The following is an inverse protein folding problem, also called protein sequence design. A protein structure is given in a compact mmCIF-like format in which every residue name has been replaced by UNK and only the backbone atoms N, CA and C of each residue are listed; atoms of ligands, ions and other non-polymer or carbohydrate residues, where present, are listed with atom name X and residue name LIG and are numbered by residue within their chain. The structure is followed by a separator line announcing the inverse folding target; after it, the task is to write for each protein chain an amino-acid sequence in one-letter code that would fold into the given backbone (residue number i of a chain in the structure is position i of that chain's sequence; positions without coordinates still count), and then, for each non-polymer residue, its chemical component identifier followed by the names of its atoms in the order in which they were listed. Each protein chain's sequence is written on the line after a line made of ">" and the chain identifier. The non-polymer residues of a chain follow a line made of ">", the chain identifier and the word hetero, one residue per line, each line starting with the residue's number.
data_IF_343607169791
#
_entry.id   IF_343607169791
#
_cell.length_a   1.000
_cell.length_b   1.000
_cell.length_c   1.000
_cell.angle_alpha   90.00
_cell.angle_beta   90.00
_cell.angle_gamma   90.00
#
_symmetry.space_group_name_H-M   'P 1'
#
loop_
_entity.id
_entity.type
_entity.pdbx_description
1 polymer ?
#
# COMPACT_ATOMS: atom_id res chain seq x y z
N UNK A 1 -85.25 4.53 5.28
CA UNK A 1 -84.37 3.79 4.27
C UNK A 1 -83.51 3.87 5.95
N UNK A 2 -82.94 3.08 6.26
CA UNK A 2 -81.71 3.43 6.95
C UNK A 2 -80.67 2.01 6.91
N UNK A 3 -79.26 2.57 6.17
CA UNK A 3 -78.33 1.50 5.86
C UNK A 3 -77.47 1.16 6.96
N UNK A 4 -77.52 0.03 7.24
CA UNK A 4 -76.81 -0.65 8.11
C UNK A 4 -75.13 -0.59 7.68
N UNK A 5 -74.39 0.42 8.29
CA UNK A 5 -72.87 0.29 8.04
C UNK A 5 -72.23 -0.99 8.64
N UNK A 6 -72.12 -2.04 8.35
CA UNK A 6 -71.30 -3.26 9.35
C UNK A 6 -69.82 -2.98 8.93
N UNK A 7 -69.19 -2.69 9.79
CA UNK A 7 -67.53 -2.66 10.26
C UNK A 7 -66.71 -3.76 9.51
N UNK A 8 -65.72 -3.43 8.55
CA UNK A 8 -65.26 -4.44 8.39
C UNK A 8 -64.21 -5.63 9.46
N UNK A 9 -64.10 -7.24 9.36
CA UNK A 9 -63.26 -7.27 9.98
C UNK A 9 -62.02 -7.09 10.80
N UNK A 10 -61.40 -7.45 11.72
CA UNK A 10 -60.03 -7.36 12.13
C UNK A 10 -59.23 -7.91 11.13
N UNK A 11 -57.84 -7.32 10.85
CA UNK A 11 -57.05 -7.74 9.77
C UNK A 11 -56.05 -8.97 10.91
N UNK A 12 -56.13 -10.25 10.55
CA UNK A 12 -55.24 -11.26 11.53
C UNK A 12 -53.91 -10.76 12.23
N UNK A 13 -53.47 -11.00 13.13
CA UNK A 13 -52.23 -10.78 13.48
C UNK A 13 -50.90 -11.54 12.21
N UNK A 14 -49.09 -10.51 12.53
CA UNK A 14 -48.27 -11.19 11.46
C UNK A 14 -48.34 -12.57 12.11
N UNK A 15 -47.49 -13.83 11.10
CA UNK A 15 -47.39 -14.75 11.60
C UNK A 15 -46.00 -14.70 12.46
N UNK A 16 -45.56 -15.34 13.48
CA UNK A 16 -44.26 -15.50 14.56
C UNK A 16 -43.28 -15.80 13.16
N UNK A 17 -41.84 -15.05 13.10
CA UNK A 17 -40.83 -15.13 12.63
C UNK A 17 -40.67 -16.83 13.12
N UNK A 18 -40.50 -17.74 11.91
CA UNK A 18 -39.43 -18.63 12.11
C UNK A 18 -38.24 -19.07 12.48
N UNK A 19 -38.02 -20.34 12.94
CA UNK A 19 -37.12 -20.26 13.64
C UNK A 19 -35.62 -20.19 13.58
N UNK A 20 -35.02 -19.48 13.67
CA UNK A 20 -33.61 -19.12 13.15
C UNK A 20 -32.14 -20.36 12.79
N UNK A 21 -32.13 -20.79 12.09
CA UNK A 21 -31.24 -21.75 12.14
C UNK A 21 -29.82 -21.42 12.09
N UNK A 22 -29.41 -21.76 13.25
CA UNK A 22 -27.79 -21.17 13.45
C UNK A 22 -26.93 -21.86 12.52
N UNK A 23 -26.42 -20.69 12.04
CA UNK A 23 -25.44 -21.97 10.96
C UNK A 23 -24.27 -22.96 11.42
N UNK A 24 -24.15 -23.70 10.80
CA UNK A 24 -23.71 -25.03 11.04
C UNK A 24 -22.08 -24.72 11.80
N UNK A 25 -21.62 -25.33 12.61
CA UNK A 25 -20.42 -24.71 13.53
C UNK A 25 -19.23 -24.71 12.63
N UNK A 26 -19.48 -25.83 11.69
CA UNK A 26 -18.30 -26.21 10.45
C UNK A 26 -18.06 -24.41 10.03
N UNK A 27 -18.85 -23.82 9.13
CA UNK A 27 -18.45 -22.79 8.63
C UNK A 27 -18.37 -21.68 8.79
N UNK A 28 -18.43 -21.32 10.53
CA UNK A 28 -17.96 -20.33 11.81
C UNK A 28 -16.88 -20.46 11.74
N UNK A 29 -16.28 -21.73 12.22
CA UNK A 29 -14.92 -22.54 12.17
C UNK A 29 -13.75 -22.57 11.12
N UNK A 30 -14.63 -22.80 10.09
CA UNK A 30 -13.73 -22.37 8.11
C UNK A 30 -13.19 -21.17 8.32
N UNK A 31 -14.72 -20.06 8.73
CA UNK A 31 -14.12 -18.37 8.15
C UNK A 31 -12.77 -18.09 9.30
N UNK A 32 -12.95 -18.34 10.49
CA UNK A 32 -12.50 -17.75 11.66
C UNK A 32 -10.77 -18.80 11.23
N UNK A 33 -10.46 -20.01 11.07
CA UNK A 33 -9.52 -20.38 10.45
C UNK A 33 -8.36 -19.64 9.05
N UNK A 34 -9.56 -19.47 7.92
CA UNK A 34 -9.36 -18.50 6.86
C UNK A 34 -9.19 -16.77 7.83
N UNK A 35 -9.91 -16.24 8.07
CA UNK A 35 -9.18 -15.24 8.89
C UNK A 35 -8.26 -15.53 9.37
N UNK A 36 -8.12 -15.95 10.09
CA UNK A 36 -6.50 -16.24 10.92
C UNK A 36 -5.11 -16.37 10.24
N UNK A 37 -5.88 -17.42 9.06
CA UNK A 37 -4.79 -17.48 8.33
C UNK A 37 -4.03 -16.23 7.14
N UNK A 38 -5.48 -15.43 6.53
CA UNK A 38 -4.81 -14.14 6.03
C UNK A 38 -4.43 -13.08 6.72
N UNK A 39 -4.50 -13.43 8.85
CA UNK A 39 -4.05 -11.95 9.74
C UNK A 39 -2.54 -12.83 9.50
N UNK A 40 -1.87 -14.02 9.73
CA UNK A 40 -1.08 -14.18 10.02
C UNK A 40 -0.04 -14.29 8.62
N UNK A 41 -0.67 -14.68 7.15
CA UNK A 41 0.14 -13.97 6.07
C UNK A 41 0.25 -12.52 6.07
N UNK A 42 -0.42 -11.45 6.34
CA UNK A 42 -0.63 -10.38 6.50
C UNK A 42 0.45 -10.11 8.14
N UNK A 43 0.58 -11.08 8.61
CA UNK A 43 1.95 -10.33 9.80
C UNK A 43 3.45 -10.84 8.81
N UNK A 44 3.60 -11.84 8.21
CA UNK A 44 4.38 -12.60 7.90
C UNK A 44 5.11 -11.88 6.51
N UNK A 45 4.00 -11.04 5.89
CA UNK A 45 4.30 -9.93 4.87
C UNK A 45 4.70 -8.58 5.84
N UNK A 46 4.55 -8.13 7.06
CA UNK A 46 5.24 -6.90 7.55
C UNK A 46 6.91 -7.32 7.53
N UNK A 47 7.50 -6.70 6.50
CA UNK A 47 8.96 -6.26 6.65
C UNK A 47 9.90 -6.67 8.46
N UNK A 48 10.77 -7.30 8.49
CA UNK A 48 11.20 -7.49 9.52
C UNK A 48 11.08 -6.36 9.86
N UNK A 49 11.05 -5.97 11.20
CA UNK A 49 10.63 -4.83 11.64
C UNK A 49 12.12 -4.46 11.98
N UNK A 50 12.43 -2.76 11.01
CA UNK A 50 13.22 -2.12 11.43
C UNK A 50 12.83 -1.70 12.41
N UNK A 51 13.60 -2.35 13.51
CA UNK A 51 13.53 -1.74 14.74
C UNK A 51 13.19 -0.10 15.18
N UNK A 52 12.32 0.23 15.03
CA UNK A 52 11.85 2.12 14.88
C UNK A 52 13.12 2.26 16.24
N UNK A 53 13.94 2.97 15.45
CA UNK A 53 14.63 3.27 16.29
C UNK A 53 14.12 4.30 17.81
N UNK A 54 14.78 4.44 18.40
CA UNK A 54 13.71 5.71 19.21
C UNK A 54 13.77 6.93 18.59
N UNK A 55 12.28 7.63 19.05
CA UNK A 55 11.71 9.01 18.21
C UNK A 55 12.76 9.62 17.85
N UNK A 56 13.84 10.09 18.28
CA UNK A 56 14.74 10.80 18.47
C UNK A 56 16.26 10.94 17.24
N UNK A 57 15.59 9.37 16.39
CA UNK A 57 16.28 8.84 15.58
C UNK A 57 15.71 8.89 14.16
N UNK A 58 16.67 10.06 13.22
CA UNK A 58 15.88 9.85 11.82
C UNK A 58 16.22 8.52 11.43
N UNK A 59 14.97 7.80 10.46
CA UNK A 59 15.09 6.48 9.30
C UNK A 59 15.45 7.45 8.02
N UNK A 60 16.33 6.82 7.50
CA UNK A 60 16.37 7.42 5.66
C UNK A 60 16.40 5.99 5.39
N UNK A 61 15.79 6.03 4.24
CA UNK A 61 15.72 4.83 3.21
C UNK A 61 16.51 5.10 1.63
N UNK A 62 17.57 4.50 1.49
CA UNK A 62 18.53 4.88 0.29
C UNK A 62 17.98 3.67 -0.78
N UNK A 63 17.66 4.44 -1.81
CA UNK A 63 17.11 3.58 -3.60
C UNK A 63 18.09 4.12 -4.39
N UNK A 64 19.05 2.96 -4.84
CA UNK A 64 20.19 3.09 -5.72
C UNK A 64 19.29 2.92 -7.13
N UNK A 65 19.41 3.68 -7.92
CA UNK A 65 18.93 3.94 -9.17
C UNK A 65 19.32 3.82 -10.46
N UNK A 66 19.34 3.08 -11.39
CA UNK A 66 20.00 3.24 -12.89
C UNK A 66 19.21 4.11 -13.72
N UNK A 67 17.77 4.67 -13.64
CA UNK A 67 16.78 4.87 -14.61
C UNK A 67 17.12 6.15 -15.89
N UNK A 68 17.13 5.66 -16.79
CA UNK A 68 17.63 6.48 -17.89
C UNK A 68 15.94 6.82 -19.02
N UNK A 69 15.64 7.69 -18.85
CA UNK A 69 15.10 8.65 -17.63
C UNK A 69 14.38 7.54 -16.74
N UNK A 70 14.05 8.35 -15.65
CA UNK A 70 13.17 8.47 -14.30
C UNK A 70 11.47 7.60 -14.47
N UNK A 71 10.87 7.07 -14.37
CA UNK A 71 8.92 7.11 -14.60
C UNK A 71 8.23 7.59 -13.19
N UNK A 72 6.99 7.98 -13.53
CA UNK A 72 6.52 8.36 -12.71
C UNK A 72 5.63 7.12 -12.39
N UNK A 73 3.88 7.17 -12.30
CA UNK A 73 3.20 6.55 -11.88
C UNK A 73 3.16 4.97 -12.49
N UNK A 74 3.28 3.79 -11.70
CA UNK A 74 3.78 2.28 -12.22
C UNK A 74 4.92 2.28 -12.30
N UNK A 75 5.74 3.37 -11.78
CA UNK A 75 7.18 3.28 -11.85
C UNK A 75 8.44 3.44 -10.66
N UNK A 76 9.37 4.18 -11.11
CA UNK A 76 10.23 4.09 -9.88
C UNK A 76 9.99 5.74 -9.00
N UNK A 77 8.50 6.46 -9.24
CA UNK A 77 8.13 7.40 -8.39
C UNK A 77 7.32 6.74 -7.41
N UNK A 78 6.54 5.13 -7.76
CA UNK A 78 5.61 4.72 -7.33
C UNK A 78 5.78 4.16 -5.51
N UNK A 79 7.27 3.70 -6.20
CA UNK A 79 8.33 2.94 -4.98
C UNK A 79 8.78 4.19 -3.96
N UNK A 80 9.63 4.98 -4.52
CA UNK A 80 9.67 6.17 -3.68
C UNK A 80 8.73 6.70 -2.96
N UNK A 81 7.41 6.81 -3.06
CA UNK A 81 6.20 7.32 -2.32
C UNK A 81 5.95 6.31 -1.40
N UNK A 82 5.95 4.94 -1.98
CA UNK A 82 5.94 4.15 -0.75
C UNK A 82 7.15 4.31 0.47
N UNK A 83 8.38 4.80 -0.01
CA UNK A 83 9.90 4.73 0.92
C UNK A 83 9.21 5.87 2.15
N UNK A 84 8.90 6.83 1.23
CA UNK A 84 8.34 8.22 1.78
C UNK A 84 7.05 8.44 2.95
N UNK A 85 6.34 7.23 3.06
CA UNK A 85 5.52 6.90 3.98
C UNK A 85 5.70 6.35 5.45
N UNK A 86 7.11 5.27 5.10
CA UNK A 86 7.67 4.36 6.07
C UNK A 86 8.39 4.63 6.75
N UNK A 87 9.40 5.63 5.88
CA UNK A 87 11.14 6.43 6.46
C UNK A 87 10.68 7.88 6.55
N UNK A 88 11.48 8.77 7.41
CA UNK A 88 11.47 9.99 7.47
C UNK A 88 12.19 11.04 6.35
N UNK A 89 13.31 10.38 5.91
CA UNK A 89 13.84 11.09 4.43
C UNK A 89 14.05 9.57 3.13
N UNK A 90 13.98 9.98 2.21
CA UNK A 90 14.58 9.00 1.06
C UNK A 90 15.32 10.02 0.45
N UNK A 91 16.78 8.59 -0.15
CA UNK A 91 17.99 9.19 -0.43
C UNK A 91 17.60 8.15 -2.09
N UNK A 92 17.46 9.32 -2.81
CA UNK A 92 17.91 8.33 -4.70
C UNK A 92 18.94 8.64 -4.82
N UNK A 93 20.02 7.47 -4.98
CA UNK A 93 21.30 7.24 -5.49
C UNK A 93 21.34 7.01 -7.12
N UNK A 94 21.64 8.30 -8.23
CA UNK A 94 22.19 7.61 -9.38
C UNK A 94 23.53 6.43 -9.32
N UNK A 95 23.08 5.24 -9.46
CA UNK A 95 24.24 4.59 -9.81
C UNK A 95 25.25 4.78 -11.04
N UNK A 96 26.88 4.64 -10.86
CA UNK A 96 27.58 5.64 -12.04
C UNK A 96 27.76 4.21 -12.94
N UNK A 97 27.99 3.00 -12.64
CA UNK A 97 27.68 1.79 -13.85
C UNK A 97 26.52 0.83 -13.62
N UNK A 98 26.01 0.38 -14.93
CA UNK A 98 24.87 -0.47 -14.25
C UNK A 98 25.74 -2.58 -13.80
N UNK A 99 24.86 -2.92 -13.12
CA UNK A 99 25.34 -3.88 -13.30
C UNK A 99 25.24 -5.10 -14.18
N UNK A 100 24.11 -4.72 -14.98
CA UNK A 100 24.45 -5.75 -16.13
C UNK A 100 25.39 -4.94 -17.30
N UNK A 101 26.30 -5.43 -18.07
CA UNK A 101 26.96 -5.00 -18.81
C UNK A 101 26.69 -4.53 -20.33
N UNK A 102 25.29 -5.71 -20.70
CA UNK A 102 24.96 -5.17 -21.63
C UNK A 102 23.77 -3.55 -21.95
N UNK A 103 23.56 -2.54 -20.83
CA UNK A 103 23.02 -1.51 -20.29
C UNK A 103 24.13 -1.19 -20.13
N UNK A 104 25.48 -1.07 -19.61
CA UNK A 104 26.58 -0.04 -19.77
C UNK A 104 26.91 0.09 -21.15
N UNK A 105 27.15 1.74 -21.27
CA UNK A 105 26.97 2.40 -22.42
C UNK A 105 25.79 3.04 -22.94
N UNK A 106 24.83 2.31 -22.49
CA UNK A 106 23.18 2.66 -22.98
C UNK A 106 22.70 4.35 -21.82
N UNK A 107 23.39 4.01 -20.66
CA UNK A 107 23.05 4.78 -19.83
C UNK A 107 23.71 6.58 -20.34
N UNK A 108 22.51 7.46 -20.61
CA UNK A 108 23.44 8.38 -20.30
C UNK A 108 24.83 8.82 -19.33
N UNK A 109 24.91 10.17 -19.90
CA UNK A 109 26.17 10.82 -18.72
C UNK A 109 25.62 10.83 -17.07
N UNK A 110 26.30 10.63 -16.44
CA UNK A 110 25.90 10.40 -14.82
C UNK A 110 25.51 12.22 -14.47
N UNK A 111 26.26 12.91 -14.77
CA UNK A 111 25.66 14.45 -14.76
C UNK A 111 24.19 14.69 -15.04
N UNK A 112 23.92 14.44 -15.83
CA UNK A 112 22.77 14.13 -16.97
C UNK A 112 21.54 13.78 -15.97
N UNK A 113 21.77 12.38 -16.11
CA UNK A 113 20.88 11.70 -15.39
C UNK A 113 21.07 12.08 -13.66
N UNK A 114 21.75 12.72 -13.05
CA UNK A 114 21.71 13.62 -11.68
C UNK A 114 20.82 14.42 -11.91
N UNK A 115 21.00 15.46 -12.92
CA UNK A 115 20.23 16.35 -12.93
C UNK A 115 18.63 16.53 -13.03
N UNK A 116 18.45 15.38 -14.43
CA UNK A 116 16.52 15.20 -14.56
C UNK A 116 16.23 14.25 -13.48
N UNK A 117 17.05 13.68 -12.83
CA UNK A 117 16.22 13.09 -11.09
C UNK A 117 16.25 14.19 -10.03
N UNK A 118 17.28 15.23 -10.26
CA UNK A 118 16.86 16.22 -9.12
C UNK A 118 15.67 17.08 -9.69
N UNK A 119 15.76 17.28 -10.73
CA UNK A 119 13.85 17.54 -11.32
C UNK A 119 12.89 17.23 -11.44
N UNK A 120 12.84 15.75 -11.32
CA UNK A 120 11.86 15.16 -11.27
C UNK A 120 11.00 14.82 -9.96
N UNK A 121 12.31 14.87 -8.89
CA UNK A 121 11.94 14.31 -7.52
C UNK A 121 11.59 16.05 -6.95
N UNK A 122 12.42 16.81 -7.28
CA UNK A 122 12.09 18.47 -6.83
C UNK A 122 10.53 18.62 -6.03
N UNK A 123 9.37 17.93 -6.09
CA UNK A 123 8.22 18.16 -5.89
C UNK A 123 8.32 17.16 -4.57
N UNK A 124 8.92 16.60 -4.00
CA UNK A 124 8.79 15.79 -3.29
C UNK A 124 9.72 16.23 -1.79
N UNK A 125 9.30 16.73 -0.99
CA UNK A 125 10.26 17.50 0.40
C UNK A 125 10.91 16.56 1.16
N UNK A 126 10.57 15.28 1.47
CA UNK A 126 11.25 13.99 1.85
C UNK A 126 12.31 13.35 0.86
N UNK A 127 12.58 13.92 -0.33
CA UNK A 127 12.91 13.32 -1.40
C UNK A 127 14.52 14.01 -1.59
N UNK A 128 15.34 13.45 -1.28
CA UNK A 128 16.69 13.55 -2.04
C UNK A 128 17.21 13.00 -2.86
N UNK A 129 17.92 13.31 -3.78
CA UNK A 129 18.51 13.15 -4.83
C UNK A 129 20.55 13.72 -4.28
N UNK A 130 21.53 12.50 -3.92
CA UNK A 130 22.38 12.80 -3.23
C UNK A 130 23.38 12.21 -4.66
N UNK A 131 24.36 12.97 -4.26
CA UNK A 131 25.72 12.59 -5.37
C UNK A 131 25.97 11.16 -4.71
N UNK A 132 26.87 9.77 -5.58
CA UNK A 132 27.42 8.76 -5.13
C UNK A 132 28.78 9.20 -5.12
N UNK A 133 29.44 10.23 -5.84
CA UNK A 133 30.73 10.52 -5.89
C UNK A 133 31.26 10.86 -4.45
N UNK A 134 32.72 9.73 -4.15
CA UNK A 134 33.27 9.56 -2.91
C UNK A 134 33.58 11.19 -2.88
#
# INVERSE_FOLDING_TARGET
>A
MALAWRRPPPKPPPSAPGPRVPLPSIVVVALLLLLLELLRRRRRRDPPAIRRAPASVRSVAIYGLSANPPTSKGGHATLVRKLAEDFDEVWVLPVYSHAFAEKDGELAAYEHRHRVRSIHWSPYDRVRVVNADP
#
